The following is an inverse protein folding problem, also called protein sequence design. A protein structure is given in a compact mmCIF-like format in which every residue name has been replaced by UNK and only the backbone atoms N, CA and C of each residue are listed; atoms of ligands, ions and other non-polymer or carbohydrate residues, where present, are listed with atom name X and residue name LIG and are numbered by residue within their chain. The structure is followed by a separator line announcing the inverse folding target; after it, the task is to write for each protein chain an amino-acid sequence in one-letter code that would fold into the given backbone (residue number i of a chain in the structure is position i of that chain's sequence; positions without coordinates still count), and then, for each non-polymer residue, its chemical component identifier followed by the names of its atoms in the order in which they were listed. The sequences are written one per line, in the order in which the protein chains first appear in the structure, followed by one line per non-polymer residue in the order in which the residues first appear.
data_IF_145696232826
#
_entry.id   IF_145696232826
#
_cell.length_a   1.000
_cell.length_b   1.000
_cell.length_c   1.000
_cell.angle_alpha   90.00
_cell.angle_beta   90.00
_cell.angle_gamma   90.00
#
_symmetry.space_group_name_H-M   'P 1'
#
loop_
_entity.id
_entity.type
_entity.pdbx_description
1 polymer ?
#
# COMPACT_ATOMS: atom_id res chain seq x y z
N UNK A 1 31.47 19.41 -0.38
CA UNK A 1 30.83 18.18 0.29
C UNK A 1 30.65 18.44 1.83
N UNK A 2 29.69 17.69 2.48
CA UNK A 2 29.40 17.99 4.30
C UNK A 2 30.27 16.54 4.57
N UNK A 3 30.80 16.60 5.90
CA UNK A 3 30.82 15.63 6.79
C UNK A 3 29.58 15.18 7.25
N UNK A 4 29.95 13.87 8.03
CA UNK A 4 28.53 13.36 8.77
C UNK A 4 27.84 14.34 8.76
N UNK A 5 26.63 13.70 9.43
CA UNK A 5 25.65 14.24 9.65
C UNK A 5 25.19 14.97 10.68
N UNK A 6 24.14 15.57 11.65
CA UNK A 6 24.28 15.47 12.81
C UNK A 6 23.52 14.41 13.12
N UNK A 7 23.02 13.47 12.84
CA UNK A 7 22.72 12.67 12.90
C UNK A 7 23.23 11.53 13.87
N UNK A 8 24.82 11.49 12.60
CA UNK A 8 25.89 10.81 13.10
C UNK A 8 26.30 11.38 14.51
N UNK A 9 26.56 12.39 14.49
CA UNK A 9 27.27 13.22 15.65
C UNK A 9 26.49 13.03 17.28
N UNK A 10 25.57 13.10 16.98
CA UNK A 10 24.37 13.47 18.57
C UNK A 10 24.53 12.13 18.63
N UNK A 11 24.58 10.94 18.88
CA UNK A 11 24.47 9.63 19.02
C UNK A 11 25.91 9.02 19.38
N UNK A 12 26.53 9.14 18.13
CA UNK A 12 28.21 7.94 17.32
C UNK A 12 27.19 6.66 17.59
N UNK A 13 26.00 6.86 17.35
CA UNK A 13 25.39 4.75 17.73
C UNK A 13 24.84 4.82 16.41
N UNK A 14 24.25 3.39 16.49
CA UNK A 14 23.38 3.01 15.42
C UNK A 14 22.04 3.09 15.14
N UNK A 15 21.30 3.88 15.86
CA UNK A 15 20.61 4.39 16.32
C UNK A 15 20.46 6.07 15.15
N UNK A 16 21.12 6.33 15.03
CA UNK A 16 21.53 7.74 14.55
C UNK A 16 21.56 7.21 12.71
N UNK A 17 21.66 6.09 12.65
CA UNK A 17 21.38 5.58 11.49
C UNK A 17 20.60 4.43 11.30
N UNK A 18 20.16 4.34 10.10
CA UNK A 18 18.94 3.02 9.65
C UNK A 18 19.17 1.92 10.17
N UNK A 19 20.55 0.88 10.01
CA UNK A 19 20.61 0.48 10.95
C UNK A 19 22.48 0.16 11.40
N UNK A 20 22.88 -1.28 12.00
CA UNK A 20 24.32 -0.91 12.31
C UNK A 20 24.97 -1.02 11.47
N UNK A 21 24.72 -2.06 10.36
CA UNK A 21 25.86 -1.87 9.13
C UNK A 21 26.26 -0.42 8.48
N UNK A 22 24.88 0.77 8.50
CA UNK A 22 25.39 1.94 7.86
C UNK A 22 26.34 2.93 9.11
N UNK A 23 25.92 2.40 10.37
CA UNK A 23 26.41 3.13 11.27
C UNK A 23 28.31 2.50 11.02
N UNK A 24 28.22 1.36 11.12
CA UNK A 24 29.77 0.98 10.92
C UNK A 24 30.44 1.20 9.72
N UNK A 25 29.44 1.22 8.66
CA UNK A 25 30.50 1.78 7.02
C UNK A 25 30.66 2.85 7.51
N UNK A 26 29.97 4.17 8.24
CA UNK A 26 30.30 5.53 8.61
C UNK A 26 31.61 5.86 9.69
N UNK A 27 31.70 4.79 10.56
CA UNK A 27 32.59 4.56 11.29
C UNK A 27 33.75 4.17 10.02
N UNK A 28 33.82 3.59 9.08
CA UNK A 28 34.99 2.88 8.52
C UNK A 28 35.50 4.53 7.37
N UNK A 29 34.27 5.30 7.53
CA UNK A 29 34.51 6.19 6.27
C UNK A 29 35.17 7.35 7.37
N UNK A 30 35.03 7.49 8.61
CA UNK A 30 35.36 8.44 9.56
C UNK A 30 37.03 8.27 9.79
N UNK A 31 37.48 7.01 10.05
CA UNK A 31 38.62 6.25 10.34
C UNK A 31 39.65 6.97 9.06
N UNK A 32 39.06 6.62 7.72
CA UNK A 32 39.76 7.23 6.51
C UNK A 32 39.76 8.60 6.22
N UNK A 33 38.85 9.55 6.79
CA UNK A 33 39.21 10.71 6.93
C UNK A 33 38.26 11.02 5.84
N UNK A 34 37.59 10.45 5.02
CA UNK A 34 36.21 10.72 4.01
C UNK A 34 35.33 11.24 4.10
N UNK A 35 35.18 12.24 3.36
CA UNK A 35 33.48 13.14 3.79
C UNK A 35 32.91 12.74 3.14
N UNK A 36 31.47 12.29 3.58
CA UNK A 36 30.32 11.78 2.99
C UNK A 36 29.50 12.88 3.69
N UNK A 37 27.98 12.46 2.62
CA UNK A 37 26.56 12.61 3.17
C UNK A 37 25.71 11.46 3.26
N UNK A 38 25.23 11.72 4.35
CA UNK A 38 24.46 10.62 4.41
C UNK A 38 22.92 10.79 4.65
N UNK A 39 22.21 10.16 3.24
CA UNK A 39 20.51 10.07 2.89
C UNK A 39 20.15 11.91 2.65
N UNK A 40 21.41 12.84 2.08
CA UNK A 40 21.28 13.82 1.51
C UNK A 40 19.90 14.31 0.74
N UNK A 41 19.75 13.72 0.05
CA UNK A 41 18.50 13.85 -1.01
C UNK A 41 17.88 13.01 -1.88
N UNK A 42 16.54 12.55 -1.73
CA UNK A 42 15.91 12.00 -2.61
C UNK A 42 16.56 11.66 -3.94
N UNK A 43 17.04 10.87 -4.92
CA UNK A 43 17.33 10.81 -6.17
C UNK A 43 15.83 10.32 -6.88
N UNK A 44 14.81 10.93 -7.99
CA UNK A 44 13.70 10.38 -8.75
C UNK A 44 13.89 9.17 -9.60
N UNK A 45 13.44 8.44 -9.47
CA UNK A 45 13.29 7.41 -10.58
C UNK A 45 12.21 6.60 -10.73
N UNK A 46 11.56 5.75 -12.02
CA UNK A 46 10.27 5.92 -12.29
C UNK A 46 11.08 3.95 -11.90
N UNK A 47 9.23 3.93 -11.73
CA UNK A 47 9.52 1.81 -11.47
C UNK A 47 8.54 1.38 -12.18
N UNK A 48 8.17 0.64 -13.39
CA UNK A 48 7.60 0.12 -13.75
C UNK A 48 7.78 -1.58 -13.59
N UNK A 49 6.04 -2.38 -13.32
CA UNK A 49 6.36 -3.75 -13.68
C UNK A 49 5.28 -4.21 -13.46
N UNK A 50 4.80 -5.19 -14.50
CA UNK A 50 3.90 -6.37 -14.62
C UNK A 50 3.18 -7.21 -13.64
N UNK A 51 2.26 -6.96 -13.22
CA UNK A 51 1.51 -7.76 -11.77
C UNK A 51 0.46 -8.15 -12.65
N UNK A 52 0.18 -10.07 -12.12
CA UNK A 52 -0.99 -10.46 -12.03
C UNK A 52 -2.13 -10.19 -10.85
N UNK A 53 -3.02 -10.01 -11.15
CA UNK A 53 -3.98 -10.01 -10.36
C UNK A 53 -5.19 -11.64 -10.05
N UNK A 54 -5.14 -11.92 -9.17
CA UNK A 54 -5.88 -13.24 -9.39
C UNK A 54 -7.28 -13.01 -8.72
N UNK A 55 -8.53 -13.28 -9.35
CA UNK A 55 -9.91 -12.97 -8.86
C UNK A 55 -9.93 -13.77 -7.44
N UNK A 56 -10.26 -13.56 -6.61
CA UNK A 56 -10.97 -14.48 -4.71
C UNK A 56 -12.07 -15.71 -5.79
N UNK A 57 -13.04 -14.63 -6.30
CA UNK A 57 -14.24 -15.66 -6.91
C UNK A 57 -14.53 -15.08 -7.90
N UNK A 58 -15.15 -15.84 -8.77
CA UNK A 58 -15.47 -15.29 -10.61
C UNK A 58 -16.86 -16.62 -10.32
N UNK A 59 -18.53 -15.45 -10.52
CA UNK A 59 -19.67 -15.79 -10.47
C UNK A 59 -20.00 -16.06 -11.90
N UNK A 60 -20.65 -17.10 -12.32
CA UNK A 60 -21.36 -17.65 -13.45
C UNK A 60 -21.36 -16.37 -14.56
N UNK A 61 -22.42 -15.50 -13.82
CA UNK A 61 -22.16 -14.17 -14.36
C UNK A 61 -21.48 -13.55 -15.07
N UNK A 62 -20.28 -13.80 -14.59
CA UNK A 62 -19.00 -12.71 -14.73
C UNK A 62 -18.53 -12.20 -13.66
N UNK A 63 -19.20 -11.82 -12.51
CA UNK A 63 -19.12 -10.92 -11.50
C UNK A 63 -17.55 -11.03 -10.38
N UNK A 64 -16.89 -10.43 -10.21
CA UNK A 64 -15.69 -11.23 -9.19
C UNK A 64 -15.76 -10.37 -8.29
N UNK A 65 -15.65 -11.54 -6.97
CA UNK A 65 -15.78 -10.76 -5.90
C UNK A 65 -14.68 -10.70 -5.01
N UNK A 66 -14.14 -10.11 -4.66
CA UNK A 66 -13.29 -9.79 -4.23
C UNK A 66 -13.35 -9.57 -2.06
N UNK A 67 -12.89 -10.46 -1.44
CA UNK A 67 -13.27 -10.81 -0.14
C UNK A 67 -11.90 -10.24 0.58
N UNK A 68 -12.42 -9.66 1.31
CA UNK A 68 -11.49 -8.27 2.24
C UNK A 68 -11.81 -8.27 3.83
N UNK A 69 -10.91 -8.67 4.43
CA UNK A 69 -10.94 -8.44 5.80
C UNK A 69 -10.27 -7.15 6.11
N UNK A 70 -8.98 -6.97 5.71
CA UNK A 70 -8.40 -5.65 6.11
C UNK A 70 -8.02 -5.03 4.35
N UNK A 71 -8.36 -3.35 3.71
CA UNK A 71 -8.27 -2.89 2.86
C UNK A 71 -7.42 -2.01 2.80
N UNK A 72 -6.35 -2.12 2.50
CA UNK A 72 -4.88 -1.57 2.49
C UNK A 72 -4.82 -0.74 1.13
N UNK A 73 -4.13 0.22 1.65
CA UNK A 73 -3.52 1.32 0.70
C UNK A 73 -3.46 1.04 -0.89
N UNK A 74 -2.56 -0.38 -0.68
CA UNK A 74 -2.02 -1.10 -2.00
C UNK A 74 -3.27 -1.96 -2.50
N UNK A 75 -3.62 -2.50 -1.77
CA UNK A 75 -5.63 -2.88 -2.67
C UNK A 75 -5.94 -2.24 -3.25
N UNK A 76 -6.15 -0.71 -2.46
CA UNK A 76 -6.95 0.64 -2.93
C UNK A 76 -6.09 0.90 -4.29
N UNK A 77 -4.98 0.86 -4.54
CA UNK A 77 -4.46 1.41 -5.45
C UNK A 77 -4.44 0.22 -6.44
N UNK A 78 -4.46 -0.60 -6.86
CA UNK A 78 -4.50 -1.97 -7.23
C UNK A 78 -5.37 -2.12 -7.98
N UNK A 79 -6.95 -1.84 -7.26
CA UNK A 79 -8.37 -1.92 -7.58
C UNK A 79 -8.57 -0.42 -8.66
N UNK A 80 -7.71 0.45 -7.90
CA UNK A 80 -8.09 1.42 -9.16
C UNK A 80 -7.45 1.22 -10.68
N UNK A 81 -6.08 0.82 -10.50
CA UNK A 81 -5.56 0.40 -12.17
C UNK A 81 -6.13 -0.64 -12.77
N UNK A 82 -6.43 -1.84 -11.60
CA UNK A 82 -7.21 -2.92 -12.76
C UNK A 82 -8.64 -2.46 -13.24
N UNK A 83 -9.04 -0.93 -12.65
CA UNK A 83 -10.76 -0.38 -13.14
C UNK A 83 -10.24 0.21 -14.49
N UNK A 84 -9.09 0.83 -14.07
CA UNK A 84 -8.99 1.53 -15.35
C UNK A 84 -8.44 0.95 -16.41
N UNK A 85 -7.39 -0.39 -16.49
CA UNK A 85 -6.93 -1.03 -17.38
C UNK A 85 -7.85 -2.17 -17.95
N UNK A 86 -9.01 -2.21 -17.24
CA UNK A 86 -10.05 -3.63 -17.50
C UNK A 86 -11.50 -3.19 -17.26
N UNK A 87 -11.81 -2.11 -17.85
CA UNK A 87 -13.55 -1.15 -17.28
C UNK A 87 -14.15 -2.44 -17.78
N UNK A 88 -14.12 -3.52 -18.51
CA UNK A 88 -15.27 -4.64 -18.44
C UNK A 88 -15.09 -5.94 -17.04
N UNK A 89 -14.52 -5.65 -16.47
CA UNK A 89 -14.83 -6.53 -15.22
C UNK A 89 -15.40 -5.83 -14.33
N UNK A 90 -16.26 -6.73 -13.88
CA UNK A 90 -17.36 -6.32 -12.72
C UNK A 90 -16.84 -6.77 -11.33
N UNK A 91 -15.87 -6.05 -10.69
CA UNK A 91 -15.41 -6.24 -9.36
C UNK A 91 -16.12 -6.01 -8.31
N UNK A 92 -16.48 -6.46 -7.17
CA UNK A 92 -16.62 -6.29 -6.23
C UNK A 92 -17.02 -6.40 -5.29
N UNK A 93 -17.11 -6.03 -4.27
CA UNK A 93 -16.12 -6.16 -2.39
C UNK A 93 -16.93 -6.82 -1.38
N UNK A 94 -16.54 -8.10 -0.50
CA UNK A 94 -17.15 -8.51 0.15
C UNK A 94 -16.52 -8.27 1.80
N UNK A 95 -16.45 -7.57 2.27
CA UNK A 95 -16.03 -7.08 3.14
C UNK A 95 -15.93 -7.79 4.43
N UNK A 96 -15.91 -8.06 6.00
CA UNK A 96 -16.68 -8.32 6.84
C UNK A 96 -17.06 -7.18 7.81
N UNK A 97 -16.38 -5.88 7.76
CA UNK A 97 -16.87 -4.75 7.89
C UNK A 97 -16.14 -3.73 7.40
N UNK A 98 -17.58 -3.33 6.27
CA UNK A 98 -17.05 -2.38 5.75
C UNK A 98 -17.26 -1.03 6.04
N UNK A 99 -17.67 -0.74 7.46
CA UNK A 99 -17.51 0.52 7.93
C UNK A 99 -16.18 0.67 8.54
N UNK A 100 -15.45 -0.12 9.14
CA UNK A 100 -14.19 0.09 9.08
C UNK A 100 -13.17 1.68 8.66
N UNK A 101 -12.80 1.98 9.06
CA UNK A 101 -12.01 3.51 8.50
C UNK A 101 -10.63 2.78 8.30
N UNK A 102 -10.29 3.79 6.68
CA UNK A 102 -8.95 3.09 6.10
C UNK A 102 -7.65 3.09 6.36
N UNK A 103 -7.96 4.26 7.69
CA UNK A 103 -6.69 4.63 8.39
C UNK A 103 -7.36 5.44 9.72
N UNK A 104 -6.31 4.99 10.57
CA UNK A 104 -6.53 5.32 11.68
C UNK A 104 -6.59 6.98 11.97
N UNK A 105 -7.80 7.55 12.37
CA UNK A 105 -7.13 8.86 12.86
C UNK A 105 -8.28 9.54 11.69
N UNK A 106 -8.45 8.60 10.42
CA UNK A 106 -9.49 8.96 9.07
C UNK A 106 -10.95 8.97 9.47
N UNK A 107 -11.45 9.84 8.97
CA UNK A 107 -13.56 9.83 8.89
C UNK A 107 -13.89 8.82 7.97
N UNK A 108 -13.28 8.17 6.54
CA UNK A 108 -13.29 7.62 5.86
C UNK A 108 -13.59 6.23 5.90
N UNK A 109 -14.33 5.39 5.35
CA UNK A 109 -14.39 3.65 5.33
C UNK A 109 -14.28 3.07 4.69
N UNK A 110 -13.70 1.80 4.53
CA UNK A 110 -14.18 1.02 3.51
C UNK A 110 -15.63 1.53 2.30
N UNK A 111 -16.70 1.64 3.27
CA UNK A 111 -17.67 1.77 2.72
C UNK A 111 -17.92 3.28 1.78
N UNK A 112 -17.18 3.79 2.19
CA UNK A 112 -17.21 5.38 1.94
C UNK A 112 -16.39 4.85 0.71
N UNK A 113 -15.53 4.90 0.54
CA UNK A 113 -14.12 4.93 -0.71
C UNK A 113 -15.01 4.03 -1.77
N UNK A 114 -15.70 2.79 -1.61
CA UNK A 114 -16.62 2.25 -2.38
C UNK A 114 -17.23 2.85 -3.09
N UNK A 115 -18.10 3.58 -2.64
CA UNK A 115 -19.36 4.77 -3.01
C UNK A 115 -18.34 5.83 -3.29
N UNK A 116 -17.14 6.40 -3.63
CA UNK A 116 -16.81 7.68 -3.71
C UNK A 116 -16.28 6.99 -5.37
N UNK A 117 -15.96 5.57 -5.69
CA UNK A 117 -15.23 5.09 -6.49
C UNK A 117 -16.32 4.03 -7.31
N UNK A 118 -17.56 4.17 -6.58
CA UNK A 118 -18.41 3.48 -8.14
C UNK A 118 -17.94 1.91 -7.33
N UNK A 119 -17.47 1.33 -6.68
CA UNK A 119 -17.28 0.14 -6.56
C UNK A 119 -18.64 -0.74 -5.97
N UNK A 120 -19.35 -1.76 -5.96
CA UNK A 120 -20.29 -2.26 -5.11
C UNK A 120 -19.43 -2.91 -4.08
N UNK A 121 -20.44 -3.09 -2.67
CA UNK A 121 -20.18 -3.97 -1.82
C UNK A 121 -21.00 -4.41 -0.97
N UNK A 122 -20.32 -5.85 -0.28
CA UNK A 122 -21.63 -5.84 0.74
C UNK A 122 -20.85 -6.22 2.15
N UNK A 123 -21.21 -6.58 3.25
CA UNK A 123 -20.61 -7.17 4.53
C UNK A 123 -21.22 -8.60 5.12
N UNK A 124 -20.05 -9.30 4.96
CA UNK A 124 -20.48 -10.90 4.31
C UNK A 124 -21.26 -11.60 5.46
N UNK A 125 -21.21 -11.04 6.91
CA UNK A 125 -22.03 -11.47 7.41
C UNK A 125 -24.03 -11.42 7.08
N UNK A 126 -24.26 -9.82 6.18
CA UNK A 126 -25.52 -9.97 6.05
C UNK A 126 -25.96 -10.16 4.26
N UNK A 127 -25.00 -11.33 4.06
CA UNK A 127 -25.37 -12.00 2.68
C UNK A 127 -24.51 -11.52 1.82
N UNK A 128 -24.44 -11.61 0.59
CA UNK A 128 -23.83 -11.32 -0.27
C UNK A 128 -25.62 -11.18 -1.13
N UNK A 129 -25.78 -9.96 -1.55
CA UNK A 129 -27.20 -9.29 -2.28
C UNK A 129 -27.83 -10.61 -3.22
N UNK A 130 -28.68 -11.04 -3.06
CA UNK A 130 -29.51 -12.06 -4.49
C UNK A 130 -29.14 -11.48 -5.98
N UNK A 131 -29.52 -10.05 -6.11
CA UNK A 131 -29.01 -9.68 -7.26
C UNK A 131 -27.77 -9.74 -7.83
N UNK A 132 -26.57 -10.00 -6.91
CA UNK A 132 -25.69 -10.23 -7.55
C UNK A 132 -25.06 -11.51 -7.99
N UNK A 133 -25.86 -12.58 -7.99
CA UNK A 133 -25.89 -13.67 -8.33
C UNK A 133 -27.35 -13.52 -10.31
N UNK A 134 -27.59 -12.47 -10.26
CA UNK A 134 -28.73 -12.46 -11.48
C UNK A 134 -27.77 -12.98 -12.81
N UNK A 135 -28.60 -13.44 -13.55
CA UNK A 135 -27.72 -13.78 -14.90
C UNK A 135 -27.77 -12.34 -15.94
#
# INVERSE_FOLDING_TARGET
MRKATKRQRKSGKAHSFRSNSEYNCSVLLSKKKIEYLYEPYPIPYEWSENKKYIPDFILPNGIILEVKGRFMLEDRKKHLFLRDQHPDKDIRFVFDNPYRKLYKGGKMTYADWCEKYNFKYCKLNDGIPEDWFAS
#
